data_IF_468846318699
#
_entry.id   IF_468846318699
#
_cell.length_a   1.000
_cell.length_b   1.000
_cell.length_c   1.000
_cell.angle_alpha   90.00
_cell.angle_beta   90.00
_cell.angle_gamma   90.00
#
_symmetry.space_group_name_H-M   'P 1'
#
loop_
_entity.id
_entity.type
_entity.pdbx_description
1 polymer ?
#
# COMPACT_ATOMS: atom_id res chain seq x y z
N UNK A 1 -13.19 -48.15 83.19
CA UNK A 1 -14.23 -47.13 82.46
C UNK A 1 -13.99 -47.54 80.90
N UNK A 2 -14.30 -48.58 80.55
CA UNK A 2 -15.60 -48.38 79.68
C UNK A 2 -15.58 -48.02 78.23
N UNK A 3 -15.48 -48.26 76.87
CA UNK A 3 -16.08 -49.13 76.56
C UNK A 3 -15.38 -49.39 74.98
N UNK A 4 -15.10 -50.23 74.40
CA UNK A 4 -15.76 -51.48 73.90
C UNK A 4 -15.67 -51.26 72.15
N UNK A 5 -15.06 -51.99 71.64
CA UNK A 5 -15.63 -53.03 70.50
C UNK A 5 -15.71 -52.12 69.22
N UNK A 6 -15.27 -52.87 68.01
CA UNK A 6 -15.25 -53.58 67.13
C UNK A 6 -14.10 -54.65 66.29
N UNK A 7 -13.97 -56.08 67.06
CA UNK A 7 -12.98 -56.89 65.60
C UNK A 7 -13.94 -56.95 64.66
N UNK A 8 -13.52 -57.47 63.18
CA UNK A 8 -13.35 -58.70 62.71
C UNK A 8 -13.28 -58.39 61.62
N UNK A 9 -11.32 -58.53 60.92
CA UNK A 9 -11.00 -60.39 60.13
C UNK A 9 -11.84 -60.15 59.30
N UNK A 10 -11.07 -60.27 57.52
CA UNK A 10 -10.16 -60.89 57.53
C UNK A 10 -9.41 -60.75 56.21
N UNK A 11 -8.51 -60.91 55.47
CA UNK A 11 -7.47 -61.15 54.77
C UNK A 11 -7.78 -61.72 53.61
N UNK A 12 -7.34 -61.38 52.16
CA UNK A 12 -6.78 -62.07 51.27
C UNK A 12 -5.84 -61.11 50.45
N UNK A 13 -4.59 -61.74 50.53
CA UNK A 13 -3.66 -61.52 49.31
C UNK A 13 -4.14 -61.77 47.93
N UNK A 14 -3.48 -60.81 47.29
CA UNK A 14 -3.70 -60.75 45.67
C UNK A 14 -2.10 -59.84 44.99
N UNK A 15 -1.58 -60.29 44.66
CA UNK A 15 -0.64 -59.58 43.75
C UNK A 15 -0.87 -58.83 42.79
N UNK A 16 -0.56 -57.43 41.99
CA UNK A 16 -1.00 -56.69 40.81
C UNK A 16 -0.50 -57.86 39.64
N UNK A 17 -1.13 -57.88 38.92
CA UNK A 17 -0.93 -58.33 37.05
C UNK A 17 -0.81 -56.96 36.51
N UNK A 18 0.13 -56.79 35.67
CA UNK A 18 0.26 -55.70 34.80
C UNK A 18 -0.46 -55.66 34.10
N UNK A 19 -0.98 -54.20 33.72
CA UNK A 19 -1.48 -54.36 32.40
C UNK A 19 -1.01 -52.43 32.00
N UNK A 20 -0.71 -52.36 30.74
CA UNK A 20 0.14 -51.48 30.59
C UNK A 20 -0.23 -50.35 29.96
N UNK A 21 -0.19 -49.18 30.07
CA UNK A 21 -0.69 -47.69 29.36
C UNK A 21 -0.82 -47.73 28.33
N UNK A 22 -1.75 -46.64 27.73
CA UNK A 22 -1.52 -45.68 27.02
C UNK A 22 -1.84 -44.18 27.63
N UNK A 23 -0.43 -43.38 27.87
CA UNK A 23 -0.83 -42.37 28.45
C UNK A 23 -1.40 -41.26 26.92
N UNK A 24 -2.68 -40.80 27.06
CA UNK A 24 -2.86 -39.75 26.29
C UNK A 24 -2.21 -38.23 27.29
N UNK A 25 -1.63 -37.89 26.46
CA UNK A 25 -0.73 -36.18 26.15
C UNK A 25 -1.69 -36.06 25.54
N UNK A 26 -2.23 -35.53 25.10
CA UNK A 26 -3.29 -34.28 24.62
C UNK A 26 -2.53 -32.97 25.38
N UNK A 27 -1.73 -32.55 24.98
CA UNK A 27 -0.93 -30.97 25.67
C UNK A 27 -1.75 -30.03 23.93
N UNK A 28 -1.98 -29.19 24.59
CA UNK A 28 -2.13 -27.82 23.84
C UNK A 28 -1.19 -27.53 22.79
N UNK A 29 -2.63 -26.86 21.61
CA UNK A 29 -2.36 -25.93 20.83
C UNK A 29 -3.53 -25.40 20.52
N UNK A 30 -4.04 -24.03 21.29
CA UNK A 30 -4.79 -23.39 20.88
C UNK A 30 -4.49 -22.79 19.49
N UNK A 31 -5.56 -22.59 18.68
CA UNK A 31 -5.79 -22.00 17.85
C UNK A 31 -5.71 -20.83 17.08
N UNK A 32 -4.71 -20.56 17.29
CA UNK A 32 -4.32 -18.75 16.70
C UNK A 32 -4.33 -19.25 15.64
N UNK A 33 -5.36 -18.81 14.56
CA UNK A 33 -5.37 -18.48 13.28
C UNK A 33 -3.71 -18.08 12.74
N UNK A 34 -3.11 -18.63 12.67
CA UNK A 34 -1.55 -17.70 12.00
C UNK A 34 -2.46 -16.85 10.59
N UNK A 35 -1.27 -15.48 10.64
CA UNK A 35 -1.90 -15.02 9.69
C UNK A 35 -0.74 -15.71 8.39
N UNK A 36 -1.70 -16.65 7.53
CA UNK A 36 -1.40 -17.71 6.28
C UNK A 36 -0.59 -16.55 5.23
N UNK A 37 -1.08 -15.12 4.98
CA UNK A 37 -0.20 -14.25 4.20
C UNK A 37 0.13 -12.98 4.82
N UNK A 38 0.83 -12.96 3.67
CA UNK A 38 1.74 -11.28 3.94
C UNK A 38 2.03 -10.68 2.69
N UNK A 39 2.67 -9.61 3.06
CA UNK A 39 2.63 -8.81 1.59
C UNK A 39 3.94 -7.63 2.26
N UNK A 40 5.13 -8.02 0.90
CA UNK A 40 6.34 -7.29 0.92
C UNK A 40 6.32 -5.97 0.47
N UNK A 41 7.07 -5.22 0.98
CA UNK A 41 7.81 -3.72 0.53
C UNK A 41 7.00 -3.80 -0.88
N UNK A 42 7.02 -4.38 -2.35
CA UNK A 42 6.86 -3.84 -2.96
C UNK A 42 5.64 -4.50 -3.68
N UNK A 43 4.66 -4.81 -2.66
CA UNK A 43 3.28 -5.21 -2.99
C UNK A 43 2.88 -6.92 -3.13
N UNK A 44 3.72 -7.17 -3.57
CA UNK A 44 3.98 -8.81 -3.88
C UNK A 44 3.36 -10.01 -2.56
N UNK A 45 1.68 -10.48 -2.58
CA UNK A 45 1.62 -11.20 -2.00
C UNK A 45 2.52 -12.55 -1.70
N UNK A 46 2.34 -13.31 -0.39
CA UNK A 46 3.15 -14.46 -0.27
C UNK A 46 2.34 -14.85 1.26
N UNK A 47 3.04 -16.23 1.37
CA UNK A 47 2.96 -16.84 2.78
C UNK A 47 3.57 -16.75 4.02
N UNK A 48 3.20 -16.84 5.02
CA UNK A 48 4.12 -16.50 6.44
C UNK A 48 4.70 -18.27 6.65
N UNK A 49 5.66 -18.94 5.58
CA UNK A 49 6.23 -20.25 5.89
C UNK A 49 8.01 -19.81 6.69
N UNK A 50 8.18 -21.40 6.86
CA UNK A 50 9.56 -21.14 7.34
C UNK A 50 10.58 -20.81 6.14
N UNK A 51 11.64 -20.14 6.28
CA UNK A 51 12.83 -20.51 5.25
C UNK A 51 13.11 -21.36 4.47
N UNK A 52 13.26 -22.46 5.20
CA UNK A 52 13.67 -23.97 4.44
C UNK A 52 12.21 -24.45 3.73
N UNK A 53 10.89 -24.24 4.33
CA UNK A 53 10.11 -24.89 3.02
C UNK A 53 9.62 -24.07 2.26
N UNK A 54 10.11 -22.83 2.11
CA UNK A 54 9.92 -21.66 1.40
C UNK A 54 10.83 -21.93 -0.30
N UNK A 55 12.26 -21.92 0.47
CA UNK A 55 13.15 -22.55 -0.43
C UNK A 55 12.63 -23.69 -1.17
N UNK A 56 12.13 -24.81 -0.30
CA UNK A 56 12.03 -26.33 -0.95
C UNK A 56 10.93 -26.14 -1.95
N UNK A 57 9.63 -25.27 -1.48
CA UNK A 57 8.88 -25.16 -2.36
C UNK A 57 9.42 -24.14 -3.59
N UNK A 58 10.42 -23.84 -4.09
CA UNK A 58 10.91 -23.19 -5.18
C UNK A 58 10.57 -21.41 -4.58
N UNK A 59 10.65 -21.31 -3.77
CA UNK A 59 10.27 -19.50 -3.54
C UNK A 59 11.37 -18.76 -2.67
N UNK A 60 10.90 -17.82 -2.32
CA UNK A 60 12.11 -16.69 -1.73
C UNK A 60 12.05 -16.29 -0.65
N UNK A 61 12.23 -15.77 0.50
CA UNK A 61 11.52 -15.69 1.81
C UNK A 61 12.36 -14.02 1.94
N UNK A 62 11.09 -13.07 2.41
CA UNK A 62 11.88 -12.28 2.52
C UNK A 62 11.73 -11.68 4.15
N UNK A 63 12.33 -11.63 5.20
CA UNK A 63 12.42 -11.10 6.00
C UNK A 63 11.49 -9.59 6.65
N UNK A 64 11.02 -9.96 8.52
CA UNK A 64 10.62 -8.49 8.59
C UNK A 64 8.71 -8.33 7.84
N UNK A 65 8.12 -9.30 7.28
CA UNK A 65 7.14 -9.32 6.99
C UNK A 65 6.19 -10.36 7.54
N UNK A 66 6.28 -11.19 8.42
CA UNK A 66 5.58 -11.98 9.11
C UNK A 66 5.77 -11.84 10.72
N UNK A 67 4.99 -12.07 11.40
CA UNK A 67 4.90 -12.30 12.88
C UNK A 67 5.48 -13.66 13.40
N UNK A 68 6.18 -13.61 14.26
CA UNK A 68 6.38 -15.42 15.11
C UNK A 68 8.13 -15.24 14.95
N UNK A 69 8.59 -16.66 14.80
CA UNK A 69 9.80 -16.63 14.97
C UNK A 69 10.71 -16.37 13.41
N UNK A 70 11.84 -16.28 13.68
CA UNK A 70 13.07 -15.67 12.44
C UNK A 70 12.98 -16.58 11.06
N UNK A 71 12.74 -17.18 11.62
CA UNK A 71 12.95 -18.19 10.24
C UNK A 71 11.58 -18.24 9.53
N UNK A 72 10.56 -17.47 10.33
CA UNK A 72 9.11 -17.76 9.52
C UNK A 72 8.90 -16.12 8.57
N UNK A 73 9.19 -16.65 7.32
CA UNK A 73 9.58 -15.19 6.58
C UNK A 73 8.07 -14.90 5.51
N UNK A 74 8.07 -13.99 5.06
CA UNK A 74 7.14 -14.09 4.01
C UNK A 74 7.88 -14.60 2.42
N UNK A 75 7.30 -15.89 2.46
CA UNK A 75 7.20 -16.63 1.45
C UNK A 75 6.93 -15.86 -0.03
N UNK A 76 7.25 -15.05 -1.54
CA UNK A 76 6.91 -15.33 -2.27
C UNK A 76 7.51 -16.14 -3.77
N UNK A 77 6.32 -16.39 -4.34
CA UNK A 77 6.72 -17.55 -5.43
C UNK A 77 6.60 -17.04 -7.05
N UNK A 78 7.22 -15.55 -7.27
CA UNK A 78 7.71 -15.36 -8.23
C UNK A 78 6.59 -15.00 -9.49
N UNK A 79 6.57 -14.65 -10.73
CA UNK A 79 6.09 -14.66 -11.94
C UNK A 79 5.68 -15.82 -12.87
N UNK A 80 4.44 -16.15 -12.84
CA UNK A 80 3.72 -16.68 -13.99
C UNK A 80 3.07 -16.45 -15.38
N UNK A 81 2.33 -17.22 -16.36
CA UNK A 81 1.72 -16.86 -17.35
C UNK A 81 0.43 -17.58 -17.37
N UNK A 82 -0.83 -17.44 -17.33
CA UNK A 82 -1.97 -18.18 -18.18
C UNK A 82 -2.32 -18.05 -18.86
N UNK A 83 -2.92 -18.57 -19.83
CA UNK A 83 -3.36 -17.90 -21.56
C UNK A 83 -2.89 -17.00 -22.09
N UNK A 84 -1.09 -16.73 -21.98
CA UNK A 84 -0.53 -15.33 -22.31
C UNK A 84 -0.50 -14.08 -21.82
N UNK A 85 -1.45 -14.21 -20.32
CA UNK A 85 -1.17 -13.31 -19.55
C UNK A 85 -0.38 -13.45 -18.51
N UNK A 86 0.45 -12.16 -18.19
CA UNK A 86 1.37 -12.40 -17.15
C UNK A 86 0.64 -12.43 -15.59
N UNK A 87 0.80 -12.67 -14.84
CA UNK A 87 0.41 -13.26 -13.32
C UNK A 87 1.62 -12.95 -12.11
N UNK A 88 1.26 -13.12 -11.33
CA UNK A 88 2.06 -13.33 -10.06
C UNK A 88 1.91 -14.64 -9.43
N UNK A 89 2.20 -15.09 -8.84
CA UNK A 89 2.00 -16.60 -7.83
C UNK A 89 2.22 -16.04 -6.70
N UNK A 90 0.83 -16.59 -6.16
CA UNK A 90 0.16 -15.50 -4.66
C UNK A 90 -0.60 -17.23 -4.11
N UNK A 91 -1.00 -16.77 -2.42
CA UNK A 91 -1.93 -17.66 -1.74
C UNK A 91 -3.18 -17.81 -3.18
N UNK A 92 -4.05 -17.98 -3.02
CA UNK A 92 -5.20 -18.55 -3.66
C UNK A 92 -6.43 -17.41 -2.87
N UNK A 93 -6.45 -17.48 -1.71
CA UNK A 93 -7.42 -16.46 -0.98
C UNK A 93 -6.71 -14.99 -0.97
N UNK A 94 -5.42 -14.58 -1.68
CA UNK A 94 -4.62 -13.13 -1.68
C UNK A 94 -5.44 -12.78 -3.07
N UNK A 95 -5.53 -13.97 -4.33
CA UNK A 95 -5.94 -13.28 -5.43
C UNK A 95 -7.06 -12.65 -5.61
N UNK A 96 -7.45 -11.40 -6.28
CA UNK A 96 -8.42 -10.74 -6.35
C UNK A 96 -8.22 -10.70 -7.98
N UNK A 97 -8.12 -11.37 -8.88
CA UNK A 97 -7.72 -11.57 -10.16
C UNK A 97 -8.83 -13.19 -10.42
N UNK A 98 -8.21 -13.68 -11.87
CA UNK A 98 -8.20 -14.81 -12.06
C UNK A 98 -7.27 -15.76 -11.94
N UNK A 99 -7.72 -17.00 -11.42
CA UNK A 99 -6.99 -17.83 -10.39
C UNK A 99 -6.77 -19.42 -11.64
N UNK A 100 -5.17 -19.67 -11.55
CA UNK A 100 -4.66 -20.59 -12.61
C UNK A 100 -4.18 -21.93 -11.58
N UNK A 101 -4.27 -22.56 -11.57
CA UNK A 101 -3.69 -23.49 -10.57
C UNK A 101 -2.34 -24.64 -11.33
N UNK A 102 -1.57 -24.85 -10.92
CA UNK A 102 -0.73 -25.76 -11.60
C UNK A 102 0.80 -24.99 -12.43
N UNK A 103 0.42 -23.35 -12.54
CA UNK A 103 1.52 -22.61 -13.00
C UNK A 103 2.56 -21.98 -12.17
N UNK A 104 2.37 -22.58 -10.81
CA UNK A 104 3.41 -21.96 -9.85
C UNK A 104 4.29 -22.60 -9.27
N UNK A 105 4.98 -22.84 -8.73
CA UNK A 105 5.59 -23.46 -7.88
C UNK A 105 5.30 -23.37 -6.21
N UNK A 106 5.36 -24.34 -5.66
CA UNK A 106 5.07 -24.51 -3.94
C UNK A 106 3.76 -25.39 -3.76
N UNK A 107 3.18 -24.79 -2.54
CA UNK A 107 2.12 -25.70 -2.34
C UNK A 107 0.25 -25.39 -2.88
N UNK A 108 -0.20 -25.95 -3.29
CA UNK A 108 -1.85 -26.40 -4.31
C UNK A 108 -2.40 -24.88 -3.97
N UNK A 109 -2.14 -24.19 -2.50
CA UNK A 109 -2.70 -22.80 -2.94
C UNK A 109 -2.08 -22.08 -3.15
N UNK A 110 -0.48 -22.05 -3.67
CA UNK A 110 -0.20 -20.87 -4.53
C UNK A 110 -0.75 -21.14 -5.76
N UNK A 111 -1.14 -20.16 -6.43
CA UNK A 111 -1.78 -20.33 -8.22
C UNK A 111 -1.12 -18.85 -8.71
N UNK A 112 -1.22 -18.86 -9.79
CA UNK A 112 -1.12 -17.85 -10.65
C UNK A 112 -2.09 -17.23 -10.62
N UNK A 113 -2.11 -15.77 -10.37
CA UNK A 113 -3.16 -15.38 -9.80
C UNK A 113 -2.78 -14.16 -11.30
N UNK A 114 -3.77 -14.29 -12.36
CA UNK A 114 -3.54 -13.27 -13.34
C UNK A 114 -4.30 -11.90 -13.19
N UNK A 115 -4.61 -10.80 -13.42
CA UNK A 115 -5.38 -10.17 -13.14
C UNK A 115 -6.59 -9.84 -14.29
N UNK A 116 -7.12 -9.98 -13.76
CA UNK A 116 -8.91 -10.47 -14.76
C UNK A 116 -8.60 -9.36 -15.74
N UNK A 117 -8.84 -9.64 -16.99
CA UNK A 117 -8.69 -8.63 -18.40
C UNK A 117 -9.56 -7.54 -18.30
N UNK A 118 -8.86 -6.28 -18.24
CA UNK A 118 -9.66 -5.30 -18.00
C UNK A 118 -9.50 -4.84 -16.49
N UNK A 119 -8.63 -4.92 -15.76
CA UNK A 119 -8.59 -4.30 -14.29
C UNK A 119 -7.20 -2.93 -14.66
N UNK A 120 -8.14 -1.93 -15.27
CA UNK A 120 -7.34 -0.31 -15.15
C UNK A 120 -6.10 -0.42 -13.75
N UNK A 121 -5.06 -0.78 -14.42
CA UNK A 121 -3.81 -0.08 -13.32
C UNK A 121 -3.98 1.66 -13.23
N UNK A 122 -4.64 1.16 -11.61
CA UNK A 122 -4.94 2.43 -10.73
C UNK A 122 -3.08 3.32 -11.55
N UNK A 123 -3.57 4.50 -11.17
CA UNK A 123 -2.37 5.79 -11.42
C UNK A 123 -1.52 5.39 -10.38
N UNK A 124 -0.12 5.13 -10.33
CA UNK A 124 0.52 4.70 -9.24
C UNK A 124 0.59 5.90 -8.18
N UNK A 125 0.73 5.34 -6.93
CA UNK A 125 0.98 6.24 -5.92
C UNK A 125 1.79 7.32 -6.15
N UNK A 126 2.02 8.65 -5.43
CA UNK A 126 3.39 9.29 -5.40
C UNK A 126 4.27 9.14 -4.47
N UNK A 127 5.68 9.08 -4.52
CA UNK A 127 6.43 9.17 -3.24
C UNK A 127 6.48 10.19 -2.55
N UNK A 128 7.67 9.69 -1.32
CA UNK A 128 7.27 10.57 -0.04
C UNK A 128 8.10 11.63 -0.42
N UNK A 129 8.87 11.60 -1.34
CA UNK A 129 9.34 13.19 -1.45
C UNK A 129 8.22 13.94 -2.33
N UNK A 130 7.55 13.73 -2.65
CA UNK A 130 6.15 14.41 -3.57
C UNK A 130 4.94 14.71 -2.31
N UNK A 131 5.13 13.62 -1.43
CA UNK A 131 4.36 14.26 -0.09
C UNK A 131 4.91 15.00 0.56
N UNK A 132 6.07 15.43 0.88
CA UNK A 132 6.91 16.16 1.17
C UNK A 132 6.87 17.47 0.89
N UNK A 133 6.86 17.62 -0.05
CA UNK A 133 6.71 18.90 -1.40
C UNK A 133 5.51 19.80 -0.94
N UNK A 134 4.44 18.80 -1.02
CA UNK A 134 2.86 19.48 -0.93
C UNK A 134 2.95 19.52 0.59
N UNK A 135 3.07 19.40 1.51
CA UNK A 135 3.00 19.78 2.61
C UNK A 135 3.69 20.83 2.96
N UNK A 136 4.99 21.32 2.78
CA UNK A 136 5.81 22.37 2.71
C UNK A 136 5.06 23.83 2.00
N UNK A 137 3.88 23.64 1.18
CA UNK A 137 3.23 24.67 0.58
C UNK A 137 1.50 24.86 0.70
N UNK A 138 1.17 23.68 1.21
CA UNK A 138 -0.22 23.57 1.71
C UNK A 138 -0.31 24.24 3.42
N UNK A 139 0.65 23.91 4.06
CA UNK A 139 0.70 23.73 5.35
C UNK A 139 -0.46 23.21 6.41
N UNK A 140 0.22 22.48 7.67
CA UNK A 140 -0.67 22.16 8.33
C UNK A 140 -1.69 22.62 9.09
N UNK A 141 -3.22 21.99 8.98
CA UNK A 141 -4.72 22.57 9.34
C UNK A 141 -4.53 21.16 10.22
N UNK A 142 -4.67 21.47 11.82
CA UNK A 142 -5.24 20.47 12.84
C UNK A 142 -6.76 19.93 13.16
N UNK A 143 -7.85 20.91 12.55
CA UNK A 143 -9.14 20.74 12.88
C UNK A 143 -9.23 21.72 12.00
N UNK A 144 -10.75 21.65 11.17
CA UNK A 144 -11.48 22.46 10.36
C UNK A 144 -11.28 23.73 10.45
N UNK A 145 -11.38 24.73 9.84
CA UNK A 145 -10.89 25.61 9.70
C UNK A 145 -11.14 26.58 8.38
N UNK A 146 -11.86 28.12 8.32
CA UNK A 146 -11.73 28.62 7.13
C UNK A 146 -10.22 28.56 6.69
N UNK A 147 -10.21 28.64 5.03
CA UNK A 147 -9.33 29.17 4.36
C UNK A 147 -9.53 30.37 4.18
N UNK A 148 -8.09 31.55 3.10
CA UNK A 148 -8.36 32.43 2.78
C UNK A 148 -9.44 33.08 2.29
N UNK A 149 -10.37 32.50 1.85
CA UNK A 149 -11.71 32.60 1.26
C UNK A 149 -12.97 32.27 2.08
N UNK A 150 -12.74 31.61 2.99
CA UNK A 150 -13.67 31.45 4.07
C UNK A 150 -14.56 29.54 3.60
N UNK A 151 -13.93 29.19 3.00
CA UNK A 151 -14.08 27.74 2.83
C UNK A 151 -13.52 26.71 4.26
N UNK A 152 -14.81 25.34 4.75
CA UNK A 152 -13.70 24.94 5.59
C UNK A 152 -12.39 23.70 5.10
N UNK A 153 -11.29 23.73 5.70
CA UNK A 153 -10.10 23.47 5.21
C UNK A 153 -9.60 22.39 6.31
N UNK A 154 -9.13 21.26 6.39
CA UNK A 154 -8.40 20.41 7.26
C UNK A 154 -7.35 19.66 6.71
N UNK A 155 -6.07 19.32 7.98
CA UNK A 155 -5.45 18.65 7.32
C UNK A 155 -3.83 19.39 6.29
N UNK A 156 -3.82 19.05 5.00
CA UNK A 156 -3.08 19.78 3.95
C UNK A 156 -3.78 20.24 2.77
N UNK A 157 -4.63 20.93 3.00
CA UNK A 157 -5.34 21.76 2.13
C UNK A 157 -7.00 20.53 1.66
N UNK A 158 -7.41 19.93 2.31
CA UNK A 158 -8.60 18.90 2.39
C UNK A 158 -9.96 19.76 2.44
N UNK A 159 -10.70 20.12 1.37
CA UNK A 159 -12.01 20.77 1.59
C UNK A 159 -13.29 20.12 2.15
N UNK A 160 -13.39 20.26 3.34
CA UNK A 160 -14.87 19.94 4.23
C UNK A 160 -16.01 19.95 3.15
N UNK A 161 -16.36 18.76 3.06
CA UNK A 161 -18.00 18.67 2.17
C UNK A 161 -18.74 18.35 2.90
N UNK A 162 -19.17 17.76 4.19
CA UNK A 162 -20.10 17.75 5.01
C UNK A 162 -19.77 18.54 6.32
N UNK A 163 -21.17 18.81 7.04
CA UNK A 163 -21.02 19.31 8.05
C UNK A 163 -20.02 18.86 9.12
N UNK A 164 -19.01 19.93 9.78
CA UNK A 164 -18.01 19.24 10.61
C UNK A 164 -17.05 18.61 10.22
N UNK A 165 -16.76 18.30 8.99
CA UNK A 165 -16.06 17.68 8.31
C UNK A 165 -15.91 16.08 8.38
N UNK A 166 -17.33 15.78 8.63
CA UNK A 166 -17.35 14.42 9.32
C UNK A 166 -16.81 13.20 8.36
N UNK A 167 -16.65 13.52 6.70
CA UNK A 167 -16.30 12.26 6.00
C UNK A 167 -14.94 12.23 5.80
N UNK A 168 -14.16 12.87 7.22
CA UNK A 168 -12.51 12.33 7.18
C UNK A 168 -12.70 11.45 8.12
N UNK A 169 -12.25 10.16 8.36
CA UNK A 169 -12.25 8.89 8.83
C UNK A 169 -11.41 9.44 10.60
N UNK A 170 -10.74 10.24 10.86
CA UNK A 170 -9.81 10.55 12.10
C UNK A 170 -10.80 11.73 13.00
N UNK A 171 -10.81 11.56 14.04
CA UNK A 171 -11.07 12.68 15.53
C UNK A 171 -10.19 13.23 15.13
N UNK A 172 -10.77 14.64 15.80
CA UNK A 172 -9.92 15.88 15.55
C UNK A 172 -9.27 16.49 16.75
N UNK A 173 -8.58 16.81 17.48
CA UNK A 173 -7.42 17.51 15.88
C UNK A 173 -6.37 16.48 15.27
N UNK A 174 -6.38 16.29 13.76
CA UNK A 174 -5.20 15.22 13.20
C UNK A 174 -3.97 15.43 13.90
N UNK A 175 -3.24 14.38 13.93
CA UNK A 175 -2.01 14.40 13.88
C UNK A 175 -1.58 14.47 12.45
N UNK A 176 -0.16 14.77 12.60
CA UNK A 176 0.69 15.21 11.32
C UNK A 176 0.68 14.22 10.43
N UNK A 177 0.78 12.80 10.73
CA UNK A 177 0.90 11.24 10.29
C UNK A 177 -0.27 11.10 9.50
N UNK A 178 -2.10 11.55 10.38
CA UNK A 178 -3.26 11.11 9.77
C UNK A 178 -3.70 12.24 8.80
N UNK A 179 -3.03 13.62 8.70
CA UNK A 179 -3.06 14.86 7.93
C UNK A 179 -2.66 14.40 6.42
N UNK A 180 -0.76 13.45 6.98
CA UNK A 180 -0.36 12.99 5.14
C UNK A 180 -1.31 11.78 5.08
N UNK A 181 -1.37 10.82 5.59
CA UNK A 181 -2.52 9.73 4.99
C UNK A 181 -3.74 10.47 4.29
N UNK A 182 -4.50 11.54 4.96
CA UNK A 182 -5.81 11.89 4.00
C UNK A 182 -5.23 12.63 3.05
N UNK A 183 -4.36 13.40 2.80
CA UNK A 183 -3.58 13.89 1.94
C UNK A 183 -3.34 12.78 0.69
N UNK A 184 -2.48 11.68 1.23
CA UNK A 184 -2.57 10.57 0.10
C UNK A 184 -3.80 10.34 -0.23
N UNK A 185 -5.11 10.05 0.15
CA UNK A 185 -6.39 9.99 -0.25
C UNK A 185 -6.94 10.66 -1.41
N UNK A 186 -6.67 12.12 -0.76
CA UNK A 186 -6.99 13.13 -1.57
C UNK A 186 -5.95 13.05 -2.97
N UNK A 187 -4.88 13.10 -3.22
CA UNK A 187 -4.38 13.03 -4.39
C UNK A 187 -4.53 11.62 -5.45
N UNK A 188 -5.09 11.01 -5.05
CA UNK A 188 -5.83 9.66 -6.14
C UNK A 188 -6.40 10.18 -7.04
N UNK A 189 -7.43 11.39 -6.63
CA UNK A 189 -8.03 11.77 -7.34
C UNK A 189 -7.00 13.07 -8.67
N UNK A 190 -5.88 13.78 -8.29
CA UNK A 190 -5.19 14.27 -8.85
C UNK A 190 -4.50 13.16 -10.00
N UNK A 191 -3.58 12.02 -9.18
CA UNK A 191 -2.96 11.00 -9.70
C UNK A 191 -3.74 10.44 -11.33
N UNK A 192 -5.11 10.25 -11.09
CA UNK A 192 -6.18 9.64 -12.00
C UNK A 192 -6.23 10.73 -13.19
N UNK A 193 -6.35 11.93 -12.78
CA UNK A 193 -6.72 13.14 -13.22
C UNK A 193 -5.39 13.11 -14.67
N UNK A 194 -3.88 12.79 -13.99
CA UNK A 194 -3.19 13.11 -14.70
C UNK A 194 -2.76 11.97 -15.38
N UNK A 195 -2.91 10.83 -15.03
CA UNK A 195 -3.10 9.15 -15.82
C UNK A 195 -4.23 9.22 -16.99
N UNK A 196 -5.09 9.92 -16.59
CA UNK A 196 -5.77 10.08 -17.66
C UNK A 196 -5.66 10.88 -19.01
N UNK A 197 -4.75 11.76 -18.89
CA UNK A 197 -4.28 12.91 -19.57
C UNK A 197 -3.03 12.77 -19.98
N UNK A 198 -2.35 12.16 -19.87
CA UNK A 198 -1.08 11.79 -20.40
C UNK A 198 -0.91 10.70 -21.20
N UNK A 199 -0.51 10.42 -22.26
CA UNK A 199 -0.17 9.09 -23.36
C UNK A 199 0.08 8.13 -22.64
N UNK A 200 0.03 6.91 -22.91
CA UNK A 200 0.53 5.68 -23.38
C UNK A 200 2.00 6.01 -23.43
N UNK A 201 2.52 6.79 -24.20
CA UNK A 201 3.91 6.49 -24.95
C UNK A 201 4.61 7.29 -23.89
N UNK A 202 4.15 8.59 -23.38
CA UNK A 202 4.60 9.37 -22.16
C UNK A 202 5.71 8.43 -20.78
N UNK A 203 6.70 8.76 -20.73
CA UNK A 203 7.79 7.77 -20.07
C UNK A 203 7.78 9.12 -18.96
N UNK A 204 8.00 8.62 -17.22
CA UNK A 204 8.02 9.21 -16.19
C UNK A 204 8.69 8.78 -15.14
N UNK A 205 9.64 8.69 -14.62
CA UNK A 205 10.17 8.54 -13.58
C UNK A 205 9.10 9.22 -12.15
N UNK A 206 9.10 8.62 -11.13
CA UNK A 206 8.35 8.61 -9.75
C UNK A 206 8.34 10.42 -9.23
N UNK A 207 9.43 10.78 -9.31
CA UNK A 207 10.10 11.98 -8.50
C UNK A 207 8.91 12.76 -10.55
N UNK A 208 9.53 12.99 -11.50
CA UNK A 208 8.86 13.46 -12.47
C UNK A 208 7.25 13.22 -12.12
N UNK A 209 6.60 12.36 -12.19
CA UNK A 209 5.11 12.34 -11.97
C UNK A 209 4.56 12.74 -10.63
N UNK A 210 5.42 12.52 -9.62
CA UNK A 210 4.95 13.32 -8.52
C UNK A 210 5.19 15.28 -8.57
N UNK A 211 6.38 15.53 -9.19
CA UNK A 211 6.23 17.01 -9.10
C UNK A 211 4.63 17.46 -10.00
N UNK A 212 4.06 16.77 -11.17
CA UNK A 212 3.44 16.91 -12.14
C UNK A 212 1.89 17.04 -11.02
N UNK A 213 1.87 15.79 -9.94
CA UNK A 213 0.51 15.53 -9.39
C UNK A 213 0.50 16.66 -8.29
N UNK A 214 1.71 17.15 -7.74
CA UNK A 214 1.82 18.28 -6.66
C UNK A 214 1.02 19.79 -7.55
N UNK A 215 1.82 20.09 -9.04
CA UNK A 215 1.37 20.68 -9.80
C UNK A 215 -0.42 20.69 -10.06
N UNK A 216 -0.67 19.69 -10.45
CA UNK A 216 -2.24 19.71 -10.52
C UNK A 216 -3.17 19.54 -9.31
N UNK A 217 -2.55 19.33 -8.06
CA UNK A 217 -3.67 19.54 -6.94
C UNK A 217 -3.56 20.71 -6.63
N UNK A 218 -2.59 21.76 -7.19
CA UNK A 218 -2.76 23.22 -6.79
C UNK A 218 -3.57 23.76 -8.10
N UNK A 219 -3.43 23.05 -9.12
CA UNK A 219 -4.16 23.83 -10.41
C UNK A 219 -5.28 23.52 -10.65
N UNK A 220 -5.57 22.27 -10.10
CA UNK A 220 -6.95 21.30 -10.57
C UNK A 220 -6.85 20.20 -11.67
N UNK A 221 -7.61 19.76 -11.97
CA UNK A 221 -7.86 18.86 -13.26
C UNK A 221 -7.92 19.68 -14.44
N UNK A 222 -8.45 20.31 -14.31
CA UNK A 222 -8.79 20.78 -15.57
C UNK A 222 -8.06 22.00 -16.58
N UNK A 223 -7.27 22.77 -15.84
CA UNK A 223 -6.21 23.32 -15.61
C UNK A 223 -5.14 22.84 -16.37
N UNK A 224 -4.57 21.79 -15.57
CA UNK A 224 -4.29 20.56 -15.91
C UNK A 224 -4.08 20.04 -17.35
N UNK A 225 -5.31 19.35 -17.33
CA UNK A 225 -5.74 18.46 -18.45
C UNK A 225 -5.65 19.79 -19.88
N UNK A 226 -6.09 20.94 -20.21
CA UNK A 226 -5.94 21.46 -21.18
C UNK A 226 -4.51 22.46 -21.42
N UNK A 227 -3.53 22.06 -20.04
CA UNK A 227 -2.25 22.65 -20.78
C UNK A 227 -1.94 22.46 -21.57
N UNK A 228 -0.81 23.44 -22.34
CA UNK A 228 0.23 22.87 -23.02
C UNK A 228 1.53 21.94 -22.58
N UNK A 229 1.77 22.00 -21.15
CA UNK A 229 2.86 21.05 -20.91
C UNK A 229 2.29 19.68 -20.99
N UNK A 230 1.26 19.32 -20.73
CA UNK A 230 0.29 18.24 -21.25
C UNK A 230 0.62 17.98 -22.92
N UNK A 231 0.18 18.46 -23.59
CA UNK A 231 0.09 18.64 -24.88
C UNK A 231 1.30 18.19 -25.49
N UNK A 232 2.46 19.13 -24.66
CA UNK A 232 4.03 19.16 -25.55
C UNK A 232 4.24 17.49 -24.76
N UNK A 233 4.05 17.39 -23.79
CA UNK A 233 4.51 15.78 -23.33
C UNK A 233 3.75 14.54 -24.38
N UNK A 234 2.72 14.80 -24.93
CA UNK A 234 1.60 13.88 -25.05
C UNK A 234 2.32 13.75 -26.86
N UNK A 235 3.26 15.10 -27.14
CA UNK A 235 3.56 15.39 -28.37
C UNK A 235 5.01 14.30 -28.43
N UNK A 236 5.72 13.80 -27.13
CA UNK A 236 6.62 12.90 -27.16
C UNK A 236 7.89 13.99 -27.07
N UNK A 237 7.63 15.46 -26.47
CA UNK A 237 8.64 16.13 -26.48
C UNK A 237 9.66 15.79 -24.67
N UNK A 238 10.52 15.92 -25.04
CA UNK A 238 11.43 15.81 -23.64
C UNK A 238 11.10 15.65 -22.21
N UNK A 239 11.07 15.30 -21.71
CA UNK A 239 10.13 15.92 -20.13
C UNK A 239 10.65 16.67 -19.46
N UNK A 240 11.74 16.50 -19.18
CA UNK A 240 12.46 17.58 -18.54
C UNK A 240 12.54 19.04 -18.78
N UNK A 241 12.75 18.92 -20.79
CA UNK A 241 13.05 20.55 -21.15
C UNK A 241 11.38 20.85 -21.03
N UNK A 242 10.42 19.76 -21.14
CA UNK A 242 8.78 20.72 -21.29
C UNK A 242 8.67 21.10 -19.16
N UNK A 243 9.06 20.35 -18.86
CA UNK A 243 8.81 20.78 -17.36
C UNK A 243 9.00 22.10 -16.59
N UNK A 244 10.72 22.27 -17.34
CA UNK A 244 11.33 23.26 -17.12
C UNK A 244 11.11 24.47 -17.82
N UNK A 245 10.21 24.47 -18.50
CA UNK A 245 9.76 25.73 -19.65
C UNK A 245 8.09 25.71 -19.27
N UNK A 246 7.37 24.90 -19.13
CA UNK A 246 6.08 24.90 -18.42
C UNK A 246 5.31 25.41 -17.41
N UNK A 247 6.42 24.47 -16.23
CA UNK A 247 5.69 25.03 -15.10
C UNK A 247 6.01 26.22 -14.83
N UNK A 248 6.97 26.97 -14.47
CA UNK A 248 6.60 27.99 -14.28
C UNK A 248 5.87 29.39 -14.88
N UNK A 249 5.34 29.37 -15.92
CA UNK A 249 4.28 29.82 -16.79
C UNK A 249 2.83 30.15 -15.36
N UNK A 250 2.69 28.92 -14.84
CA UNK A 250 1.72 28.84 -13.31
C UNK A 250 1.67 29.94 -12.35
N UNK A 251 2.15 30.88 -12.28
CA UNK A 251 2.61 31.38 -10.95
C UNK A 251 1.45 32.51 -10.75
N UNK A 252 0.45 32.76 -12.06
CA UNK A 252 -0.44 33.67 -11.10
C UNK A 252 -2.10 33.45 -10.66
N UNK A 253 -2.50 33.95 -9.84
CA UNK A 253 -4.08 34.30 -9.41
C UNK A 253 -4.56 35.24 -10.08
N UNK A 254 -5.61 35.50 -10.01
CA UNK A 254 -6.65 36.77 -10.13
C UNK A 254 -5.85 37.62 -11.07
N UNK A 255 -4.72 36.90 -12.18
CA UNK A 255 -4.29 37.82 -12.98
C UNK A 255 -2.73 38.54 -12.42
N UNK A 256 -2.37 37.84 -11.44
CA UNK A 256 -1.21 38.81 -11.22
C UNK A 256 -0.45 37.90 -10.53
N UNK A 257 1.36 38.10 -10.79
CA UNK A 257 2.29 37.14 -10.56
C UNK A 257 2.35 37.30 -8.79
N UNK A 258 2.27 35.68 -8.70
CA UNK A 258 2.48 35.55 -6.81
C UNK A 258 3.62 34.68 -6.52
N UNK A 259 4.21 35.34 -5.59
CA UNK A 259 5.78 34.83 -5.24
C UNK A 259 5.84 33.41 -5.11
N UNK A 260 4.77 33.28 -4.00
CA UNK A 260 4.74 31.82 -3.46
C UNK A 260 4.54 30.89 -4.41
N UNK A 261 3.69 31.25 -5.68
CA UNK A 261 3.26 30.16 -6.38
C UNK A 261 4.86 30.31 -7.24
N UNK A 262 5.56 31.26 -7.97
CA UNK A 262 6.68 31.20 -8.21
C UNK A 262 7.64 30.36 -7.59
N UNK A 263 7.61 30.13 -6.12
CA UNK A 263 8.53 29.10 -5.82
C UNK A 263 8.00 28.01 -5.50
N UNK A 264 7.08 27.74 -5.43
CA UNK A 264 5.99 26.28 -5.76
C UNK A 264 6.54 25.81 -7.10
N UNK A 265 6.46 26.52 -7.81
CA UNK A 265 6.79 25.92 -9.35
C UNK A 265 8.53 25.65 -9.87
N UNK A 266 8.79 26.34 -9.12
CA UNK A 266 10.88 25.94 -9.07
C UNK A 266 10.47 24.77 -8.32
N UNK A 267 10.36 24.61 -7.22
CA UNK A 267 10.44 23.33 -6.07
C UNK A 267 10.00 22.25 -7.19
N UNK A 268 8.73 22.23 -7.83
CA UNK A 268 8.18 20.93 -8.63
C UNK A 268 9.14 20.51 -9.80
N UNK A 269 9.66 21.67 -10.40
CA UNK A 269 10.43 21.36 -11.51
C UNK A 269 11.86 21.37 -11.00
N UNK A 270 12.46 21.33 -9.56
CA UNK A 270 13.74 20.60 -9.02
C UNK A 270 13.27 19.55 -8.12
N UNK A 271 12.20 18.54 -8.27
CA UNK A 271 11.63 17.47 -7.72
C UNK A 271 11.82 16.65 -9.41
N UNK A 272 11.22 17.57 -10.71
CA UNK A 272 11.13 16.88 -11.82
C UNK A 272 11.99 16.44 -12.19
N UNK A 273 13.37 17.35 -12.34
CA UNK A 273 14.70 17.41 -12.79
C UNK A 273 15.71 15.54 -11.71
N UNK A 274 15.24 15.81 -10.53
CA UNK A 274 16.06 14.84 -9.25
C UNK A 274 15.70 13.40 -10.26
N UNK A 275 17.01 12.79 -10.64
CA UNK A 275 16.94 11.21 -11.39
C UNK A 275 16.63 10.18 -10.30
N UNK A 276 15.61 9.59 -11.12
CA UNK A 276 14.86 8.17 -10.10
C UNK A 276 15.11 6.93 -11.15
N UNK A 277 15.52 6.36 -10.23
CA UNK A 277 15.49 4.35 -11.22
C UNK A 277 14.01 3.78 -10.88
N UNK A 278 12.75 4.76 -10.35
CA UNK A 278 11.48 4.41 -10.09
C UNK A 278 10.74 4.26 -11.27
N UNK A 279 10.42 3.73 -11.84
CA UNK A 279 9.51 4.20 -13.23
C UNK A 279 7.89 4.40 -12.54
N UNK A 280 7.58 5.75 -13.07
CA UNK A 280 5.75 5.63 -12.53
C UNK A 280 5.25 5.70 -13.62
N UNK A 281 5.42 6.22 -15.01
CA UNK A 281 4.46 5.88 -16.23
C UNK A 281 5.13 5.65 -17.22
N UNK A 282 4.66 5.24 -18.43
CA UNK A 282 3.06 4.08 -17.59
C UNK A 282 3.14 3.50 -17.10
N UNK A 283 2.00 3.54 -16.11
CA UNK A 283 1.53 2.36 -15.22
C UNK A 283 1.94 0.94 -15.13
N UNK A 284 2.61 0.62 -15.23
CA UNK A 284 3.40 -0.86 -15.43
C UNK A 284 2.03 -2.16 -14.38
N UNK A 285 1.20 -2.36 -15.54
CA UNK A 285 0.85 -4.05 -15.41
C UNK A 285 1.35 -4.70 -16.36
#
# INVERSE_FOLDING_TARGET
MHSSLITVFLAFAALPLATAAPTAEAELVGVFRRATGCTINSGQKGECVATATCRGAGGRSEAGHCPGAADIQCCTYGACTAGGKAGLCQPSETCTGTRTAGLCPGAANIQCCTAGTTGTCGPPDVNAATVALIKEFEGFVRSPAPDPIGLPTVGFGHLCKTAGCAEVPYKFPLTEAQAAALLQTDLKTYEKCLADKVADSVRLNDNQYGALVSWTFNVGCGNMGSSTLVRRLNAGEAPNTVAAQELPKWNKAGGNVLAGLTRRRAAEVRLFQTASGTQALPSRC
#
